data_IF_598966016527
#
_entry.id   IF_598966016527
#
_cell.length_a   1.000
_cell.length_b   1.000
_cell.length_c   1.000
_cell.angle_alpha   90.00
_cell.angle_beta   90.00
_cell.angle_gamma   90.00
#
_symmetry.space_group_name_H-M   'P 1'
#
loop_
_entity.id
_entity.type
_entity.pdbx_description
1 polymer ?
#
# COMPACT_ATOMS: atom_id res chain seq x y z
N UNK A 1 -72.96 61.84 -9.56
CA UNK A 1 -71.63 61.83 -10.15
C UNK A 1 -71.30 60.02 -9.38
N UNK A 2 -71.59 59.06 -9.88
CA UNK A 2 -71.75 57.57 -9.59
C UNK A 2 -69.96 57.28 -10.19
N UNK A 3 -68.76 56.50 -9.37
CA UNK A 3 -67.70 56.34 -9.66
C UNK A 3 -67.24 55.09 -10.35
N UNK A 4 -67.13 55.25 -11.37
CA UNK A 4 -66.26 53.64 -11.78
C UNK A 4 -65.97 52.97 -10.64
N UNK A 5 -66.07 51.65 -10.93
CA UNK A 5 -64.99 50.71 -9.87
C UNK A 5 -63.74 50.41 -10.73
N UNK A 6 -63.21 50.04 -9.81
CA UNK A 6 -61.96 50.10 -9.88
C UNK A 6 -61.24 48.81 -9.87
N UNK A 7 -60.48 48.64 -11.71
CA UNK A 7 -60.01 47.27 -11.86
C UNK A 7 -59.03 46.84 -10.72
N UNK A 8 -59.04 45.34 -10.50
CA UNK A 8 -58.27 44.70 -9.78
C UNK A 8 -56.84 44.44 -10.09
N UNK A 9 -55.90 44.71 -9.21
CA UNK A 9 -54.56 44.75 -9.99
C UNK A 9 -53.93 43.72 -10.80
N UNK A 10 -53.33 43.25 -12.09
CA UNK A 10 -52.71 41.92 -12.45
C UNK A 10 -51.93 41.40 -11.61
N UNK A 11 -51.63 40.05 -11.66
CA UNK A 11 -50.54 39.58 -10.88
C UNK A 11 -49.81 39.43 -11.33
N UNK A 12 -48.44 40.22 -10.55
CA UNK A 12 -47.01 40.88 -10.64
C UNK A 12 -46.39 38.60 -10.99
N UNK A 13 -45.88 38.48 -12.38
CA UNK A 13 -44.66 37.19 -12.52
C UNK A 13 -43.75 37.51 -11.21
N UNK A 14 -43.42 36.55 -10.23
CA UNK A 14 -42.55 36.54 -9.17
C UNK A 14 -41.47 35.71 -10.27
N UNK A 15 -40.62 36.79 -9.95
CA UNK A 15 -39.26 36.22 -10.97
C UNK A 15 -38.21 35.34 -9.66
N UNK A 16 -38.37 33.97 -10.54
CA UNK A 16 -37.90 33.05 -9.54
C UNK A 16 -36.60 33.38 -8.90
N UNK A 17 -36.72 32.55 -7.67
CA UNK A 17 -35.50 32.92 -6.48
C UNK A 17 -34.71 32.19 -7.31
N UNK A 18 -33.44 32.63 -6.62
CA UNK A 18 -31.94 32.01 -7.09
C UNK A 18 -31.89 30.85 -6.32
N UNK A 19 -32.13 29.83 -6.70
CA UNK A 19 -31.96 28.39 -6.75
C UNK A 19 -30.31 28.44 -5.71
N UNK A 20 -30.54 27.83 -4.57
CA UNK A 20 -29.47 28.22 -3.62
C UNK A 20 -28.03 27.02 -4.15
N UNK A 21 -26.76 28.12 -4.51
CA UNK A 21 -25.45 27.61 -5.13
C UNK A 21 -25.48 26.34 -4.78
N UNK A 22 -25.01 25.45 -5.13
CA UNK A 22 -24.64 24.44 -4.43
C UNK A 22 -23.50 24.35 -3.57
N UNK A 23 -23.65 24.09 -2.22
CA UNK A 23 -22.51 23.96 -1.82
C UNK A 23 -21.17 23.19 -2.28
N UNK A 24 -20.57 24.11 -3.09
CA UNK A 24 -19.32 22.96 -3.14
C UNK A 24 -18.68 22.60 -2.28
N UNK A 25 -17.88 21.43 -2.53
CA UNK A 25 -17.88 20.38 -1.16
C UNK A 25 -16.73 21.30 -0.89
N UNK A 26 -16.69 21.29 0.52
CA UNK A 26 -15.53 22.24 1.10
C UNK A 26 -14.71 20.32 1.05
N UNK A 27 -13.36 20.86 0.46
CA UNK A 27 -11.82 19.84 0.06
C UNK A 27 -11.61 19.09 1.78
N UNK A 28 -11.64 18.16 1.85
CA UNK A 28 -11.06 17.64 2.97
C UNK A 28 -9.81 18.22 3.30
N UNK A 29 -9.48 19.13 4.44
CA UNK A 29 -8.32 19.38 4.62
C UNK A 29 -7.45 18.01 4.65
N UNK A 30 -6.45 17.67 4.17
CA UNK A 30 -5.52 16.52 3.89
C UNK A 30 -4.34 17.09 4.42
N UNK A 31 -4.16 16.40 5.72
CA UNK A 31 -3.33 16.77 6.53
C UNK A 31 -1.98 16.03 6.31
N UNK A 32 -0.73 16.85 5.55
CA UNK A 32 0.18 16.87 5.53
C UNK A 32 1.36 16.31 6.07
N UNK A 33 0.89 16.48 7.74
CA UNK A 33 1.82 15.74 8.35
C UNK A 33 3.04 14.28 8.35
N UNK A 34 3.73 13.67 7.80
CA UNK A 34 4.32 12.40 7.41
C UNK A 34 4.54 11.91 9.30
N UNK A 35 3.72 10.95 8.94
CA UNK A 35 3.94 9.85 10.33
C UNK A 35 5.13 9.34 10.64
N UNK A 36 5.95 9.26 11.22
CA UNK A 36 7.17 8.45 11.75
C UNK A 36 8.39 9.21 10.85
N UNK A 37 8.78 10.33 10.96
CA UNK A 37 9.48 11.41 10.28
C UNK A 37 10.32 11.90 11.00
N UNK A 38 10.88 11.31 12.24
CA UNK A 38 12.00 11.45 13.11
C UNK A 38 13.05 11.63 12.93
N UNK A 39 13.96 12.25 13.08
CA UNK A 39 15.36 12.26 13.37
C UNK A 39 15.31 11.50 14.62
N UNK A 40 16.88 10.65 14.88
CA UNK A 40 17.06 9.98 15.71
C UNK A 40 16.67 8.81 16.16
N UNK A 41 15.75 8.33 15.01
CA UNK A 41 15.01 7.28 15.27
C UNK A 41 16.20 5.90 15.03
N UNK A 42 15.69 4.58 15.70
CA UNK A 42 16.85 3.67 15.44
C UNK A 42 16.53 2.93 14.13
N UNK A 43 17.42 2.44 13.44
CA UNK A 43 16.94 1.65 12.32
C UNK A 43 17.66 0.31 12.70
N UNK A 44 16.14 -0.38 12.48
CA UNK A 44 16.55 -2.08 12.91
C UNK A 44 16.98 -2.49 11.75
N UNK A 45 18.13 -3.56 12.76
CA UNK A 45 18.81 -4.83 11.84
C UNK A 45 18.25 -5.73 11.52
N UNK A 46 18.01 -6.21 10.83
CA UNK A 46 16.88 -7.59 10.23
C UNK A 46 17.63 -8.95 9.85
N UNK A 47 17.21 -9.84 9.47
CA UNK A 47 17.43 -11.12 8.93
C UNK A 47 16.24 -11.81 9.14
N UNK A 48 16.33 -12.87 7.93
CA UNK A 48 15.07 -13.47 7.35
C UNK A 48 13.62 -12.71 6.83
N UNK A 49 13.30 -13.22 7.18
CA UNK A 49 11.43 -12.81 6.99
C UNK A 49 10.72 -11.74 8.08
N UNK A 50 10.47 -10.65 7.40
CA UNK A 50 10.05 -9.42 8.56
C UNK A 50 8.92 -8.65 7.96
N UNK A 51 7.97 -8.47 9.19
CA UNK A 51 7.40 -7.25 8.49
C UNK A 51 7.79 -5.55 9.77
N UNK A 52 7.45 -4.87 8.77
CA UNK A 52 8.31 -4.04 9.34
C UNK A 52 7.72 -2.50 9.06
N UNK A 53 7.73 -1.12 9.92
CA UNK A 53 6.69 -0.11 9.99
C UNK A 53 8.00 0.42 9.14
N UNK A 54 7.61 1.45 7.98
CA UNK A 54 8.33 2.63 7.25
C UNK A 54 8.55 3.83 7.75
N UNK A 55 9.67 4.60 7.66
CA UNK A 55 10.14 5.86 8.13
C UNK A 55 10.44 6.75 6.96
N UNK A 56 9.52 7.68 6.95
CA UNK A 56 9.76 8.96 6.03
C UNK A 56 11.20 9.46 5.83
N UNK A 57 12.40 9.04 4.68
CA UNK A 57 13.26 9.53 4.54
C UNK A 57 13.66 10.60 3.23
N UNK A 58 12.27 10.94 2.88
CA UNK A 58 12.52 12.04 1.89
C UNK A 58 11.11 12.16 1.71
N UNK A 59 10.58 13.31 1.04
CA UNK A 59 9.29 13.66 0.43
C UNK A 59 9.11 14.47 -0.64
N UNK A 60 8.94 14.85 -1.71
CA UNK A 60 8.14 15.69 -2.74
C UNK A 60 6.96 16.40 -1.88
N UNK A 61 6.95 17.67 -2.43
CA UNK A 61 6.08 18.47 -2.56
C UNK A 61 4.63 17.70 -2.41
N UNK A 62 3.79 17.58 -1.69
CA UNK A 62 2.07 17.00 -1.70
C UNK A 62 1.55 18.22 -2.38
N UNK A 63 1.33 17.72 -4.03
CA UNK A 63 0.12 18.93 -4.60
C UNK A 63 -0.96 18.58 -4.18
N UNK A 64 -2.25 19.01 -3.72
CA UNK A 64 -3.33 19.02 -4.30
C UNK A 64 -4.04 19.17 -5.41
N UNK A 65 -4.73 18.75 -6.19
CA UNK A 65 -5.20 19.10 -7.72
C UNK A 65 -6.79 19.21 -7.13
N UNK A 66 -7.58 19.89 -7.10
CA UNK A 66 -9.06 19.96 -7.82
C UNK A 66 -9.67 20.48 -8.63
N UNK A 67 -9.75 19.40 -9.98
CA UNK A 67 -10.81 19.95 -10.69
C UNK A 67 -11.82 19.39 -11.05
N UNK A 68 -13.05 20.47 -11.63
CA UNK A 68 -14.50 20.72 -11.38
C UNK A 68 -14.69 20.24 -13.06
N UNK A 69 -15.74 19.87 -13.14
CA UNK A 69 -16.17 19.83 -14.56
C UNK A 69 -17.60 19.62 -14.62
N UNK A 70 -18.36 19.82 -15.75
CA UNK A 70 -19.84 19.57 -15.73
C UNK A 70 -20.36 18.48 -16.47
N UNK A 71 -20.88 17.68 -16.13
CA UNK A 71 -21.23 16.07 -17.17
C UNK A 71 -22.69 16.23 -16.84
N UNK A 72 -23.39 16.38 -17.53
CA UNK A 72 -24.65 15.95 -18.43
C UNK A 72 -25.80 16.56 -17.10
N UNK A 73 -25.78 17.73 -16.96
CA UNK A 73 -26.21 18.45 -15.99
C UNK A 73 -26.20 18.40 -14.58
N UNK A 74 -25.21 17.43 -13.97
CA UNK A 74 -24.20 17.29 -12.91
C UNK A 74 -23.18 18.51 -12.80
N UNK A 75 -22.58 18.99 -11.54
CA UNK A 75 -21.23 19.73 -11.44
C UNK A 75 -20.47 17.71 -10.35
N UNK A 76 -19.46 17.74 -11.11
CA UNK A 76 -19.13 16.68 -10.86
C UNK A 76 -17.02 17.58 -10.13
N UNK A 77 -17.26 17.05 -9.02
CA UNK A 77 -15.87 17.52 -8.55
C UNK A 77 -14.67 16.39 -8.26
N UNK A 78 -13.56 16.37 -8.45
CA UNK A 78 -12.72 15.35 -7.98
C UNK A 78 -11.77 16.30 -7.55
N UNK A 79 -11.42 15.88 -6.43
CA UNK A 79 -9.89 16.13 -5.81
C UNK A 79 -9.26 15.12 -5.81
N UNK A 80 -7.55 15.25 -6.31
CA UNK A 80 -6.46 14.47 -6.10
C UNK A 80 -5.73 15.34 -5.52
N UNK A 81 -4.87 14.63 -4.14
CA UNK A 81 -3.87 14.38 -3.61
C UNK A 81 -2.67 13.74 -4.02
N UNK A 82 -1.20 13.96 -4.48
CA UNK A 82 -0.54 12.47 -4.85
C UNK A 82 0.80 12.70 -3.73
N UNK A 83 1.23 11.82 -3.41
CA UNK A 83 2.37 11.54 -2.42
C UNK A 83 3.46 10.33 -3.46
N UNK A 84 4.87 11.29 -3.16
CA UNK A 84 5.92 11.11 -4.07
C UNK A 84 6.75 10.88 -2.65
N UNK A 85 7.26 9.80 -2.41
CA UNK A 85 8.09 9.46 -1.16
C UNK A 85 9.09 8.36 -0.64
N UNK A 86 10.25 8.50 -0.25
CA UNK A 86 11.30 7.27 -0.12
C UNK A 86 10.87 6.84 1.48
N UNK A 87 11.00 5.52 1.58
CA UNK A 87 10.61 5.41 3.09
C UNK A 87 11.52 4.20 3.36
N UNK A 88 12.30 4.28 4.45
CA UNK A 88 12.93 3.18 4.82
C UNK A 88 12.34 2.61 5.69
N UNK A 89 12.65 0.71 5.61
CA UNK A 89 12.27 0.32 7.27
C UNK A 89 13.74 -0.45 7.98
N UNK A 90 14.81 -0.73 7.10
CA UNK A 90 15.79 -1.33 7.97
C UNK A 90 17.10 -1.22 7.11
N UNK A 91 18.11 -1.92 8.19
CA UNK A 91 19.29 -2.65 7.25
C UNK A 91 19.69 -4.14 7.70
N UNK A 92 20.28 -4.34 6.54
CA UNK A 92 19.97 -5.81 6.43
C UNK A 92 21.33 -6.48 7.32
N UNK A 93 21.13 -7.23 8.12
CA UNK A 93 22.01 -8.06 8.88
C UNK A 93 23.56 -8.08 7.74
N UNK A 94 22.85 -9.02 7.30
CA UNK A 94 24.39 -9.21 5.90
C UNK A 94 24.16 -8.05 5.44
N UNK A 95 25.54 -7.13 4.94
CA UNK A 95 25.75 -6.28 4.16
C UNK A 95 25.46 -6.71 2.79
N UNK A 96 25.33 -6.25 1.67
CA UNK A 96 25.01 -7.01 -0.16
C UNK A 96 24.12 -8.24 0.02
N UNK A 97 22.80 -8.46 1.07
CA UNK A 97 22.47 -9.42 0.97
C UNK A 97 21.21 -8.86 -0.08
N UNK A 98 20.64 -9.79 -0.89
CA UNK A 98 19.19 -10.14 -1.45
C UNK A 98 18.37 -10.29 -0.75
N UNK A 99 17.74 -9.19 -0.89
CA UNK A 99 15.92 -9.07 -0.40
C UNK A 99 14.85 -8.69 -1.34
N UNK A 100 14.03 -9.14 -1.01
CA UNK A 100 12.74 -8.96 -1.66
C UNK A 100 11.51 -8.27 -0.91
N UNK A 101 10.98 -7.56 -1.74
CA UNK A 101 9.55 -7.07 -1.08
C UNK A 101 8.41 -8.14 -1.10
N UNK A 102 7.47 -8.81 -0.19
CA UNK A 102 6.69 -9.28 -0.72
C UNK A 102 5.42 -8.78 -0.71
N UNK A 103 4.96 -8.16 0.72
CA UNK A 103 3.54 -7.35 0.50
C UNK A 103 4.32 -5.81 1.10
N UNK A 104 2.85 -4.98 0.51
CA UNK A 104 3.14 -3.29 1.13
C UNK A 104 1.65 -3.29 1.79
N UNK A 105 1.96 -2.46 2.58
CA UNK A 105 0.57 -2.15 3.31
C UNK A 105 0.39 -0.59 3.51
N UNK A 106 -0.26 -0.27 3.71
CA UNK A 106 -0.94 1.58 3.89
C UNK A 106 -2.12 1.49 5.20
N UNK A 107 -1.70 2.12 6.07
CA UNK A 107 -2.91 2.23 7.74
C UNK A 107 -3.03 0.61 7.61
N UNK A 108 -2.50 -0.79 7.51
CA UNK A 108 -2.66 -1.60 7.48
C UNK A 108 -3.51 -2.54 6.54
N UNK A 109 -3.80 -1.55 5.62
CA UNK A 109 -4.47 -2.30 4.19
C UNK A 109 -3.39 -2.85 3.72
N UNK A 110 -3.79 -3.81 2.96
CA UNK A 110 -2.58 -4.59 1.94
C UNK A 110 -2.83 -3.60 0.45
N UNK A 111 -1.84 -2.97 0.08
CA UNK A 111 -2.09 -2.55 -1.21
C UNK A 111 -0.97 -3.26 -2.45
N UNK A 112 -0.36 -4.24 -2.18
CA UNK A 112 0.99 -5.36 -2.82
C UNK A 112 0.85 -6.34 -2.11
N UNK A 113 0.73 -6.79 -3.03
CA UNK A 113 1.13 -8.83 -2.77
C UNK A 113 1.86 -9.47 -3.95
N UNK A 114 3.17 -9.28 -3.98
CA UNK A 114 3.60 -10.22 -5.30
C UNK A 114 3.52 -11.37 -4.97
N UNK A 115 3.32 -12.61 -3.53
CA UNK A 115 2.88 -14.22 -4.49
C UNK A 115 1.81 -14.42 -4.52
N UNK A 116 0.67 -13.06 -5.19
CA UNK A 116 -0.57 -13.88 -5.88
C UNK A 116 -0.73 -12.44 -6.99
N UNK A 117 0.39 -11.87 -7.26
CA UNK A 117 0.62 -10.96 -8.08
C UNK A 117 -0.77 -9.45 -7.82
N UNK A 118 -1.01 -9.39 -6.53
CA UNK A 118 -1.81 -8.19 -6.81
C UNK A 118 -1.14 -7.05 -6.57
N UNK A 119 -1.64 -5.84 -7.35
CA UNK A 119 -1.39 -4.52 -6.96
C UNK A 119 -2.60 -3.79 -7.07
N UNK A 120 -2.54 -2.74 -6.19
CA UNK A 120 -3.46 -1.65 -6.01
C UNK A 120 -3.01 -0.94 -7.20
N UNK A 121 -4.67 -0.83 -8.03
CA UNK A 121 -4.57 0.21 -9.10
C UNK A 121 -3.69 1.61 -8.91
N UNK A 122 -3.45 1.91 -10.07
CA UNK A 122 -2.15 3.07 -9.73
C UNK A 122 -0.83 3.07 -8.96
N UNK A 123 -0.66 2.10 -7.99
CA UNK A 123 -0.01 2.23 -7.16
C UNK A 123 1.42 2.08 -8.07
N UNK A 124 2.22 2.28 -7.89
CA UNK A 124 3.87 2.90 -8.62
C UNK A 124 4.65 2.78 -7.62
N UNK A 125 5.65 1.84 -7.20
CA UNK A 125 6.44 1.77 -6.24
C UNK A 125 8.30 1.13 -7.13
N UNK A 126 9.14 1.84 -6.75
CA UNK A 126 10.38 1.13 -6.86
C UNK A 126 10.81 0.32 -5.45
N UNK A 127 10.95 -0.93 -5.55
CA UNK A 127 11.64 -1.66 -4.15
C UNK A 127 13.36 -1.80 -4.24
N UNK A 128 13.92 -1.56 -3.13
CA UNK A 128 15.72 -1.51 -3.35
C UNK A 128 15.74 -2.80 -2.36
N UNK A 129 16.22 -3.38 -2.24
CA UNK A 129 17.39 -4.32 -1.54
C UNK A 129 18.88 -3.91 -0.93
N UNK A 130 18.76 -2.58 -1.24
CA UNK A 130 20.08 -1.99 -0.61
C UNK A 130 21.30 -2.29 -0.74
N UNK A 131 21.79 -2.68 -2.26
CA UNK A 131 23.16 -2.94 -2.86
C UNK A 131 24.32 -2.11 -2.99
N UNK A 132 25.36 -1.88 -2.62
CA UNK A 132 25.80 -1.16 -2.53
C UNK A 132 26.45 -0.41 -3.86
N UNK A 133 25.85 -0.93 -5.18
CA UNK A 133 25.84 -0.60 -6.70
C UNK A 133 24.54 -0.28 -6.83
N UNK A 134 23.98 -0.13 -6.12
CA UNK A 134 22.17 1.05 -6.21
C UNK A 134 22.34 2.36 -6.92
N UNK A 135 21.62 2.13 -7.78
CA UNK A 135 21.61 4.05 -8.45
C UNK A 135 20.73 4.68 -7.50
N UNK A 136 20.77 6.37 -8.10
CA UNK A 136 19.90 7.44 -7.62
C UNK A 136 18.55 6.93 -8.17
N UNK A 137 17.63 7.34 -7.06
CA UNK A 137 15.99 6.84 -7.47
C UNK A 137 15.54 7.89 -8.52
N UNK A 138 15.17 7.74 -9.45
CA UNK A 138 15.04 8.29 -10.60
C UNK A 138 13.63 9.34 -10.44
N UNK A 139 12.88 9.14 -9.78
CA UNK A 139 11.65 10.09 -9.35
C UNK A 139 12.50 10.82 -8.19
N UNK A 140 13.12 10.65 -7.40
CA UNK A 140 14.03 11.74 -6.68
C UNK A 140 14.91 12.75 -7.37
N UNK A 141 15.69 11.66 -8.67
CA UNK A 141 16.66 12.80 -9.34
C UNK A 141 15.59 13.28 -10.30
N UNK A 142 14.30 13.27 -10.60
CA UNK A 142 12.99 13.80 -11.75
C UNK A 142 13.03 15.01 -10.52
N UNK A 143 13.09 15.20 -9.13
CA UNK A 143 12.11 16.20 -8.59
C UNK A 143 13.06 17.48 -8.10
N UNK A 144 14.79 16.93 -7.62
CA UNK A 144 15.57 17.66 -7.01
C UNK A 144 16.79 17.71 -7.79
N UNK A 145 17.21 17.07 -8.55
CA UNK A 145 18.46 17.15 -9.83
C UNK A 145 19.10 16.36 -9.27
N UNK A 146 20.19 15.64 -10.09
CA UNK A 146 20.94 14.38 -9.93
C UNK A 146 22.03 15.04 -9.08
N UNK A 147 22.30 16.18 -9.01
CA UNK A 147 23.88 16.44 -7.67
C UNK A 147 22.96 16.92 -7.00
N UNK A 148 22.00 16.86 -6.50
CA UNK A 148 21.30 17.21 -4.95
C UNK A 148 21.01 15.63 -4.08
N UNK A 149 20.21 14.84 -5.11
CA UNK A 149 19.85 13.09 -4.45
C UNK A 149 21.37 12.26 -4.05
N UNK A 150 21.10 11.94 -3.24
CA UNK A 150 21.78 10.85 -2.91
C UNK A 150 21.49 9.28 -3.24
N UNK A 151 22.34 8.56 -3.48
CA UNK A 151 21.92 6.63 -3.66
C UNK A 151 21.77 6.62 -2.02
N UNK A 152 20.66 6.08 -1.44
CA UNK A 152 20.39 5.43 -0.22
C UNK A 152 20.95 3.71 -0.28
N UNK A 153 21.93 3.75 -0.49
CA UNK A 153 22.62 2.10 -0.25
C UNK A 153 22.72 1.62 1.14
N UNK A 154 22.93 0.49 1.37
CA UNK A 154 22.92 -0.69 2.70
C UNK A 154 21.43 -0.56 3.28
N UNK A 155 20.11 -0.48 3.20
CA UNK A 155 18.73 -0.21 3.63
C UNK A 155 18.01 -0.90 2.66
N UNK A 156 17.26 -1.50 2.84
CA UNK A 156 15.89 -1.79 2.49
C UNK A 156 14.99 -0.36 2.60
N UNK A 157 14.60 -0.20 1.31
CA UNK A 157 13.64 1.67 1.02
C UNK A 157 12.78 1.07 -0.12
N UNK A 158 11.75 1.95 0.03
CA UNK A 158 10.95 2.13 -1.44
C UNK A 158 10.79 3.33 -1.72
N UNK A 159 10.61 3.41 -2.81
CA UNK A 159 9.97 4.95 -3.53
C UNK A 159 9.10 4.43 -4.13
N UNK A 160 7.64 5.25 -3.46
CA UNK A 160 6.81 5.13 -4.07
C UNK A 160 6.37 6.70 -4.61
N UNK A 161 5.34 6.29 -5.84
CA UNK A 161 5.63 7.70 -6.80
C UNK A 161 3.80 7.78 -7.24
N UNK A 162 3.52 9.03 -7.14
CA UNK A 162 2.39 9.16 -7.31
C UNK A 162 1.15 8.36 -6.80
N UNK A 163 1.36 8.39 -5.05
CA UNK A 163 0.68 7.52 -4.28
C UNK A 163 -0.51 8.13 -4.26
N UNK A 164 -1.76 7.69 -4.46
CA UNK A 164 -3.34 8.44 -3.78
C UNK A 164 -3.39 8.34 -2.22
N UNK A 165 -3.29 9.48 -2.02
CA UNK A 165 -3.75 9.74 0.11
C UNK A 165 -4.78 10.38 0.40
N UNK A 166 -5.75 10.51 -0.95
CA UNK A 166 -7.10 11.34 -1.15
C UNK A 166 -7.77 10.17 -0.05
N UNK A 167 -7.83 8.72 -0.42
CA UNK A 167 -8.95 7.93 -0.12
C UNK A 167 -7.97 7.61 2.07
N UNK A 168 -7.11 7.97 2.25
CA UNK A 168 -6.37 7.86 3.26
C UNK A 168 -6.58 9.08 4.30
N UNK A 169 -6.75 10.35 3.58
CA UNK A 169 -6.90 11.60 4.52
C UNK A 169 -5.76 12.59 5.10
N UNK A 170 -4.55 11.13 4.74
CA UNK A 170 -3.24 12.12 5.10
C UNK A 170 -2.11 10.88 4.82
N UNK A 171 -0.96 10.61 4.54
CA UNK A 171 0.05 10.18 4.45
C UNK A 171 -0.08 9.24 5.13
N UNK A 172 -0.02 7.84 4.51
CA UNK A 172 -0.37 6.56 5.50
C UNK A 172 0.39 5.98 6.38
N UNK A 173 0.47 5.65 7.16
CA UNK A 173 1.95 4.21 7.55
C UNK A 173 2.10 3.25 7.11
N UNK A 174 3.35 3.19 6.38
CA UNK A 174 3.58 2.00 5.28
C UNK A 174 4.29 1.05 5.67
N UNK A 175 4.11 -0.30 5.99
CA UNK A 175 4.47 -1.30 6.35
C UNK A 175 4.96 -2.41 5.00
N UNK A 176 5.79 -2.97 5.44
CA UNK A 176 6.53 -3.84 4.38
C UNK A 176 7.04 -5.14 5.00
N UNK A 177 6.26 -6.61 4.45
CA UNK A 177 6.65 -7.71 4.42
C UNK A 177 7.98 -7.93 3.67
N UNK A 178 9.43 -8.16 4.32
CA UNK A 178 10.84 -8.30 3.73
C UNK A 178 10.84 -9.75 3.82
N UNK A 179 11.78 -10.11 2.55
CA UNK A 179 12.21 -11.26 2.90
C UNK A 179 13.86 -11.11 2.43
N UNK A 180 14.70 -11.76 3.16
CA UNK A 180 16.26 -12.28 2.96
C UNK A 180 16.19 -13.33 1.55
N UNK A 181 16.07 -12.76 0.67
CA UNK A 181 16.08 -14.34 -0.48
C UNK A 181 17.96 -14.42 0.04
N UNK A 182 17.99 -15.83 -0.20
CA UNK A 182 19.50 -16.27 -0.49
C UNK A 182 19.03 -17.68 -1.56
N UNK A 183 17.93 -17.72 -2.29
CA UNK A 183 16.95 -19.03 -3.02
C UNK A 183 16.06 -18.30 -3.71
N UNK A 184 16.27 -18.55 -4.84
CA UNK A 184 15.01 -18.10 -5.74
C UNK A 184 13.67 -18.80 -5.63
N UNK A 185 13.42 -19.55 -4.65
CA UNK A 185 12.18 -20.17 -4.57
C UNK A 185 12.71 -21.09 -3.24
N UNK A 186 11.39 -19.90 -2.01
CA UNK A 186 11.03 -20.28 -0.97
C UNK A 186 9.98 -21.05 -0.93
N UNK A 187 9.81 -22.23 -1.63
CA UNK A 187 8.80 -22.89 -1.45
C UNK A 187 8.27 -22.96 0.20
N UNK A 188 7.21 -22.60 0.25
CA UNK A 188 6.23 -22.37 1.64
C UNK A 188 5.41 -23.20 1.38
N UNK A 189 6.25 -25.12 2.07
CA UNK A 189 5.52 -25.43 2.36
C UNK A 189 3.97 -25.68 3.29
N UNK A 190 2.98 -25.46 2.63
CA UNK A 190 1.96 -25.31 3.18
C UNK A 190 1.20 -26.41 3.89
N UNK A 191 1.32 -26.86 5.29
CA UNK A 191 0.89 -27.57 6.34
C UNK A 191 -0.60 -27.26 6.72
N UNK A 192 -1.38 -28.84 6.05
CA UNK A 192 -2.60 -28.81 7.02
C UNK A 192 -2.38 -29.82 8.66
N UNK A 193 -3.11 -30.14 9.35
CA UNK A 193 -3.10 -30.45 10.47
C UNK A 193 -4.04 -32.16 10.51
N UNK A 194 -3.13 -33.25 10.45
CA UNK A 194 -4.04 -34.44 10.41
C UNK A 194 -5.20 -34.38 11.62
N UNK A 195 -6.07 -34.75 11.35
CA UNK A 195 -7.32 -34.90 12.46
C UNK A 195 -7.34 -36.36 12.52
N UNK A 196 -6.78 -36.28 13.82
CA UNK A 196 -6.98 -37.62 15.16
C UNK A 196 -5.59 -38.41 14.84
N UNK A 197 -5.01 -39.70 14.80
CA UNK A 197 -3.84 -40.32 15.20
C UNK A 197 -3.75 -40.68 13.68
N UNK A 198 -2.39 -40.33 13.27
CA UNK A 198 -1.92 -41.20 11.57
C UNK A 198 -2.03 -42.27 11.98
N UNK A 199 -2.23 -43.18 10.89
CA UNK A 199 -2.01 -44.55 11.02
C UNK A 199 -0.66 -44.60 9.86
N UNK A 200 -0.35 -45.81 9.99
CA UNK A 200 1.30 -45.98 8.59
C UNK A 200 0.69 -46.45 7.09
N UNK A 201 -0.82 -46.47 7.72
CA UNK A 201 -1.73 -47.10 6.24
C UNK A 201 -2.08 -45.52 5.54
N UNK A 202 -1.96 -44.72 6.03
CA UNK A 202 -2.46 -43.36 5.94
C UNK A 202 -1.56 -42.36 5.36
N UNK A 203 -0.60 -43.26 5.06
CA UNK A 203 0.86 -42.23 5.30
C UNK A 203 1.70 -42.76 3.72
N UNK A 204 1.93 -41.82 2.99
CA UNK A 204 2.23 -41.97 1.38
C UNK A 204 4.01 -41.23 1.50
N UNK A 205 4.92 -42.14 1.68
CA UNK A 205 6.63 -41.86 1.73
C UNK A 205 6.71 -41.27 -0.01
N UNK A 206 7.28 -40.05 0.05
CA UNK A 206 8.17 -39.87 -1.14
C UNK A 206 9.40 -39.66 -1.13
N UNK A 207 9.82 -40.69 -1.17
CA UNK A 207 11.89 -41.04 -0.24
C UNK A 207 12.57 -39.59 -1.33
N UNK A 208 12.34 -39.08 -3.23
CA UNK A 208 13.61 -38.72 -3.54
C UNK A 208 12.96 -37.10 -3.14
N UNK A 209 11.90 -36.62 -2.59
CA UNK A 209 11.98 -35.88 -2.40
C UNK A 209 11.54 -34.94 -0.87
N UNK A 210 11.99 -36.46 0.15
CA UNK A 210 11.62 -36.79 1.27
C UNK A 210 10.64 -36.10 2.14
N UNK A 211 9.16 -36.07 1.27
CA UNK A 211 8.04 -35.61 1.89
C UNK A 211 7.31 -36.80 2.22
N UNK A 212 6.31 -36.27 3.13
CA UNK A 212 5.29 -37.41 3.26
C UNK A 212 4.14 -37.08 3.12
N UNK A 213 3.08 -37.65 2.59
CA UNK A 213 1.90 -36.64 2.06
C UNK A 213 1.10 -38.08 3.04
N UNK A 214 -0.13 -37.68 3.62
CA UNK A 214 -1.39 -38.38 4.19
C UNK A 214 -2.48 -37.90 3.39
N UNK A 215 -3.80 -39.04 3.99
CA UNK A 215 -4.72 -38.85 2.62
C UNK A 215 -6.05 -39.32 4.30
N UNK A 216 -7.53 -38.92 3.47
CA UNK A 216 -8.43 -39.17 4.09
C UNK A 216 -8.92 -39.55 2.98
N UNK A 217 -10.55 -40.14 3.17
CA UNK A 217 -11.58 -40.95 2.10
C UNK A 217 -11.55 -39.89 1.33
N UNK A 218 -10.51 -38.15 1.10
CA UNK A 218 -11.34 -37.14 0.20
C UNK A 218 -10.56 -36.45 -0.29
N UNK A 219 -9.26 -36.17 0.05
CA UNK A 219 -7.92 -35.91 -0.24
C UNK A 219 -6.88 -36.52 -0.31
N UNK A 220 -5.81 -36.32 -1.00
CA UNK A 220 -4.22 -36.31 -0.48
C UNK A 220 -3.84 -35.09 -0.18
N UNK A 221 -3.06 -34.47 0.81
CA UNK A 221 -2.70 -33.51 1.44
C UNK A 221 -1.09 -33.53 2.04
N UNK A 222 -0.16 -32.29 2.30
CA UNK A 222 1.35 -32.58 2.81
C UNK A 222 0.80 -31.87 4.12
N UNK A 223 1.03 -33.05 5.48
CA UNK A 223 0.70 -32.68 6.76
C UNK A 223 2.04 -31.95 7.30
N UNK A 224 1.57 -31.44 8.10
CA UNK A 224 3.07 -31.29 9.46
C UNK A 224 2.75 -32.36 10.45
N UNK A 225 4.12 -32.89 10.37
CA UNK A 225 4.14 -34.19 11.34
C UNK A 225 4.60 -33.43 12.88
N UNK A 226 3.76 -33.16 14.04
CA UNK A 226 4.15 -32.74 15.18
C UNK A 226 5.58 -33.33 15.99
N UNK A 227 6.70 -32.99 15.41
CA UNK A 227 7.30 -33.97 16.08
C UNK A 227 7.79 -33.60 17.84
N UNK A 228 7.18 -34.09 18.26
CA UNK A 228 7.48 -34.31 20.53
C UNK A 228 8.49 -34.91 20.51
N UNK A 229 8.95 -35.90 20.10
CA UNK A 229 10.34 -36.67 19.98
C UNK A 229 9.90 -37.72 18.91
N UNK A 230 10.58 -38.47 17.93
CA UNK A 230 10.72 -40.22 17.88
C UNK A 230 12.75 -40.30 18.00
N UNK A 231 12.28 -41.53 18.50
CA UNK A 231 14.47 -42.11 19.43
C UNK A 231 15.54 -41.77 18.58
#
# INVERSE_FOLDING_TARGET
MSGLPRHAPHGSWSNPQPTPVAEVPVVPEIQTTLPTSAYGQTIPVVYGKCRLPAAYIWCAPILTVTSTHIEFWDTVTTTTSKLTARLRFARPLVPDSTWTMRKLYANGKLVYDGSVGYRQKGLKFTAYDGRGDQPRDPAMVKEEGADFVSAHRGYLDIVVVDFDIVGYGAPPVFEAEWIQDGATTHDYDIYTTFAGTPNARDLIPVWDQQKLYGFDDTDIFLYSIGAAKQY
#
